data_IF_539080801967
#
_entry.id   IF_539080801967
#
_cell.length_a   1.000
_cell.length_b   1.000
_cell.length_c   1.000
_cell.angle_alpha   90.00
_cell.angle_beta   90.00
_cell.angle_gamma   90.00
#
_symmetry.space_group_name_H-M   'P 1'
#
loop_
_entity.id
_entity.type
_entity.pdbx_description
1 polymer ?
#
# COMPACT_ATOMS: atom_id res chain seq x y z
N UNK A 1 24.43 -20.38 -15.55
CA UNK A 1 26.04 -19.56 -14.28
C UNK A 1 26.70 -21.26 -13.84
N UNK A 2 26.07 -21.71 -13.57
CA UNK A 2 26.93 -23.28 -13.30
C UNK A 2 27.48 -24.02 -14.51
N UNK A 3 26.40 -23.91 -15.29
CA UNK A 3 26.98 -25.09 -16.74
C UNK A 3 28.56 -23.89 -17.59
N UNK A 4 28.44 -22.82 -16.79
CA UNK A 4 29.57 -21.33 -17.94
C UNK A 4 31.21 -21.96 -16.73
N UNK A 5 30.87 -21.91 -15.27
CA UNK A 5 31.88 -22.71 -14.55
C UNK A 5 32.63 -24.44 -14.63
N UNK A 6 31.18 -24.81 -14.79
CA UNK A 6 31.51 -26.07 -15.48
C UNK A 6 32.55 -26.39 -16.27
N UNK A 7 32.11 -25.90 -17.30
CA UNK A 7 32.73 -25.09 -19.23
C UNK A 7 34.15 -24.77 -18.88
N UNK A 8 34.16 -24.15 -17.75
CA UNK A 8 35.52 -23.44 -17.51
C UNK A 8 36.38 -24.27 -16.84
N UNK A 9 35.88 -25.38 -15.78
CA UNK A 9 36.81 -25.86 -15.27
C UNK A 9 36.78 -27.05 -15.86
N UNK A 10 36.48 -27.53 -16.94
CA UNK A 10 36.66 -28.76 -18.03
C UNK A 10 37.75 -28.02 -18.82
N UNK A 11 37.73 -26.75 -19.55
CA UNK A 11 38.87 -26.14 -20.15
C UNK A 11 40.00 -26.04 -19.19
N UNK A 12 40.28 -25.84 -17.97
CA UNK A 12 41.45 -25.56 -17.06
C UNK A 12 41.90 -27.13 -17.42
N UNK A 13 41.30 -28.39 -16.82
CA UNK A 13 41.62 -29.57 -16.96
C UNK A 13 42.07 -29.84 -18.08
N UNK A 14 41.56 -29.92 -19.16
CA UNK A 14 41.82 -30.04 -20.61
C UNK A 14 43.60 -29.47 -20.76
N UNK A 15 43.60 -28.05 -20.28
CA UNK A 15 45.21 -27.49 -20.00
C UNK A 15 46.11 -27.99 -19.55
N UNK A 16 45.65 -28.53 -17.98
CA UNK A 16 46.58 -28.99 -17.55
C UNK A 16 46.98 -30.43 -17.81
N UNK A 17 45.67 -31.27 -18.49
CA UNK A 17 46.05 -32.63 -18.74
C UNK A 17 46.65 -32.62 -20.46
N UNK A 18 47.07 -31.40 -21.11
CA UNK A 18 47.69 -31.23 -22.38
C UNK A 18 49.08 -31.21 -22.08
N UNK A 19 49.53 -29.95 -20.33
CA UNK A 19 50.60 -29.50 -20.24
C UNK A 19 51.43 -30.61 -19.37
N UNK A 20 50.68 -31.99 -18.80
CA UNK A 20 51.27 -33.04 -18.21
C UNK A 20 52.01 -34.10 -19.31
N UNK A 21 51.05 -34.12 -20.29
CA UNK A 21 50.99 -35.31 -21.39
C UNK A 21 51.71 -35.40 -22.48
N UNK A 22 51.78 -33.98 -22.93
CA UNK A 22 52.42 -33.03 -24.32
C UNK A 22 54.05 -32.48 -23.99
N UNK A 23 53.63 -31.73 -22.27
CA UNK A 23 54.80 -30.87 -21.95
C UNK A 23 54.44 -29.76 -23.00
N UNK A 24 53.10 -29.15 -23.60
CA UNK A 24 53.29 -28.16 -24.42
C UNK A 24 52.88 -26.52 -23.59
N UNK A 25 53.90 -25.72 -24.03
CA UNK A 25 54.31 -24.32 -23.98
C UNK A 25 53.02 -23.50 -24.05
N UNK A 26 52.43 -23.95 -25.17
CA UNK A 26 50.68 -22.91 -25.35
C UNK A 26 49.64 -23.79 -24.54
N UNK A 27 49.57 -24.80 -24.14
CA UNK A 27 48.99 -24.99 -23.48
C UNK A 27 49.01 -24.47 -21.89
N UNK A 28 50.67 -24.57 -21.42
CA UNK A 28 50.98 -23.80 -20.35
C UNK A 28 49.91 -22.20 -20.68
N UNK A 29 50.57 -21.35 -21.32
CA UNK A 29 50.44 -20.16 -22.01
C UNK A 29 48.70 -19.88 -21.67
N UNK A 30 47.99 -20.78 -22.25
CA UNK A 30 46.62 -20.82 -22.28
C UNK A 30 45.69 -20.77 -21.02
N UNK A 31 45.98 -22.01 -20.15
CA UNK A 31 45.86 -22.24 -18.73
C UNK A 31 46.07 -21.02 -17.95
N UNK A 32 47.15 -20.31 -18.09
CA UNK A 32 47.76 -19.33 -17.29
C UNK A 32 46.95 -18.08 -17.60
N UNK A 33 46.65 -18.18 -18.84
CA UNK A 33 45.80 -16.82 -19.28
C UNK A 33 43.73 -17.06 -18.74
N UNK A 34 43.77 -17.81 -18.92
CA UNK A 34 42.60 -18.83 -18.66
C UNK A 34 41.97 -18.42 -16.59
N UNK A 35 43.17 -18.50 -15.86
CA UNK A 35 43.53 -18.22 -14.14
C UNK A 35 43.82 -16.45 -14.26
N UNK A 36 44.30 -15.64 -15.04
CA UNK A 36 44.84 -14.61 -14.96
C UNK A 36 44.08 -13.47 -15.52
N UNK A 37 42.64 -13.47 -16.47
CA UNK A 37 41.80 -13.21 -16.61
C UNK A 37 40.88 -12.70 -15.41
N UNK A 38 40.48 -13.78 -15.24
CA UNK A 38 39.17 -13.10 -13.87
C UNK A 38 39.57 -12.84 -12.58
N UNK A 39 40.63 -13.13 -12.23
CA UNK A 39 41.75 -12.72 -11.29
C UNK A 39 41.87 -11.16 -11.43
N UNK A 40 42.64 -11.11 -12.66
CA UNK A 40 42.75 -9.39 -13.19
C UNK A 40 41.35 -8.46 -13.24
N UNK A 41 40.51 -9.19 -13.40
CA UNK A 41 39.12 -8.25 -13.45
C UNK A 41 38.49 -7.97 -11.99
N UNK A 42 38.92 -8.65 -10.89
CA UNK A 42 38.88 -8.28 -9.54
C UNK A 42 39.29 -6.99 -8.49
N UNK A 43 40.24 -6.33 -9.00
CA UNK A 43 40.42 -4.64 -8.79
C UNK A 43 39.29 -4.54 -9.32
N UNK A 44 38.71 -4.27 -10.78
CA UNK A 44 38.02 -3.28 -11.34
C UNK A 44 36.33 -3.36 -10.83
N UNK A 45 36.19 -4.65 -10.70
CA UNK A 45 35.06 -5.14 -9.91
C UNK A 45 34.80 -4.59 -8.49
N UNK A 46 35.76 -4.39 -7.57
CA UNK A 46 35.94 -3.66 -6.59
C UNK A 46 35.80 -2.08 -6.27
N UNK A 47 36.74 -2.05 -7.83
CA UNK A 47 36.49 0.04 -8.13
C UNK A 47 34.85 -0.37 -8.06
N UNK A 48 34.20 -1.09 -8.96
CA UNK A 48 33.02 -0.64 -9.55
C UNK A 48 31.69 -0.71 -8.27
N UNK A 49 31.49 -1.94 -7.76
CA UNK A 49 31.03 -1.94 -6.22
C UNK A 49 29.95 -1.10 -5.52
N UNK A 50 31.36 -0.16 -5.57
CA UNK A 50 30.74 1.32 -4.31
C UNK A 50 30.16 2.39 -4.90
N UNK A 51 30.04 2.29 -6.56
CA UNK A 51 29.86 3.06 -7.38
C UNK A 51 28.89 3.06 -8.40
N UNK A 52 28.19 1.81 -8.58
CA UNK A 52 27.40 2.02 -9.27
C UNK A 52 25.87 2.18 -8.00
N UNK A 53 24.42 2.55 -8.87
CA UNK A 53 23.82 2.95 -8.26
C UNK A 53 22.21 2.59 -9.24
N UNK A 54 21.11 1.87 -8.47
CA UNK A 54 20.66 2.04 -8.68
C UNK A 54 19.22 2.36 -8.05
N UNK A 55 18.22 2.67 -8.81
CA UNK A 55 16.51 3.47 -8.35
C UNK A 55 15.83 2.25 -9.31
N UNK A 56 14.82 2.27 -8.69
CA UNK A 56 13.40 1.88 -8.99
C UNK A 56 12.41 2.68 -9.20
N UNK A 57 11.56 2.27 -10.37
CA UNK A 57 10.55 3.43 -10.63
C UNK A 57 9.29 2.11 -11.10
N UNK A 58 8.13 2.43 -10.39
CA UNK A 58 6.90 1.04 -10.38
C UNK A 58 5.65 2.34 -10.54
N UNK A 59 4.50 2.13 -11.61
CA UNK A 59 3.55 2.72 -11.61
C UNK A 59 3.00 2.79 -10.13
N UNK A 60 2.45 4.03 -9.77
CA UNK A 60 1.87 4.45 -8.58
C UNK A 60 0.56 3.41 -8.39
N UNK A 61 -0.44 3.10 -9.43
CA UNK A 61 -1.36 2.86 -8.97
C UNK A 61 -1.61 1.16 -10.23
N UNK A 62 -1.75 0.04 -9.80
CA UNK A 62 -2.42 -0.67 -11.11
C UNK A 62 -3.90 -1.36 -10.56
N UNK A 63 -4.54 -1.93 -11.46
CA UNK A 63 -5.31 -2.61 -11.50
C UNK A 63 -5.36 -4.74 -10.85
N UNK A 64 -6.25 -5.08 -10.58
CA UNK A 64 -5.73 -6.49 -10.02
C UNK A 64 -5.80 -7.78 -10.88
N UNK A 65 -4.77 -8.34 -11.27
CA UNK A 65 -4.88 -9.09 -12.25
C UNK A 65 -3.64 -8.39 -13.65
N UNK A 66 -3.55 -7.24 -13.38
CA UNK A 66 -2.89 -6.46 -14.45
C UNK A 66 -1.13 -6.42 -14.03
N UNK A 67 -0.72 -6.59 -15.10
CA UNK A 67 0.69 -6.62 -15.53
C UNK A 67 1.89 -5.08 -15.30
N UNK A 68 2.25 -5.06 -14.03
CA UNK A 68 2.64 -3.55 -14.22
C UNK A 68 3.44 -3.72 -14.36
N UNK A 69 4.71 -2.56 -15.58
CA UNK A 69 5.68 -2.45 -15.89
C UNK A 69 6.42 -1.30 -14.64
N UNK A 70 7.43 -2.57 -14.13
CA UNK A 70 8.32 -1.87 -12.83
C UNK A 70 9.77 -1.63 -13.85
N UNK A 71 10.16 -0.81 -13.40
CA UNK A 71 11.67 -0.31 -14.31
C UNK A 71 12.51 0.14 -13.49
N UNK A 72 13.54 -1.25 -13.31
CA UNK A 72 15.08 -0.87 -12.56
C UNK A 72 16.04 -0.16 -13.49
N UNK A 73 16.15 0.79 -12.94
CA UNK A 73 17.37 1.96 -13.89
C UNK A 73 18.97 1.69 -12.61
N UNK A 74 19.59 1.29 -13.55
CA UNK A 74 21.00 1.17 -13.30
C UNK A 74 22.15 2.12 -13.74
N UNK A 75 22.56 3.09 -13.10
CA UNK A 75 23.80 4.33 -13.16
C UNK A 75 25.20 3.83 -12.88
N UNK A 76 26.35 3.71 -14.18
CA UNK A 76 27.57 3.42 -13.94
C UNK A 76 28.06 5.20 -13.72
N UNK A 77 28.47 5.79 -13.09
CA UNK A 77 29.34 6.42 -13.30
C UNK A 77 30.57 6.60 -13.43
N UNK A 78 31.19 5.47 -13.66
CA UNK A 78 32.70 5.38 -13.83
C UNK A 78 32.74 5.48 -15.55
N UNK A 79 34.25 5.27 -15.54
CA UNK A 79 34.73 4.91 -16.77
C UNK A 79 34.92 3.50 -17.07
N UNK A 80 34.26 2.72 -16.34
CA UNK A 80 34.59 0.98 -16.50
C UNK A 80 33.42 0.39 -16.88
N UNK A 81 33.12 -0.71 -18.01
CA UNK A 81 32.24 -1.05 -18.34
C UNK A 81 31.63 -2.25 -17.08
N UNK A 82 30.76 -2.47 -16.70
CA UNK A 82 29.82 -3.33 -15.98
C UNK A 82 28.77 -4.20 -17.04
N UNK A 83 30.38 -5.44 -17.22
CA UNK A 83 29.73 -5.77 -18.30
C UNK A 83 28.45 -7.06 -18.21
N UNK A 84 28.11 -7.41 -17.17
CA UNK A 84 27.56 -8.53 -16.25
C UNK A 84 26.90 -8.02 -14.99
N UNK A 85 25.72 -7.71 -14.46
CA UNK A 85 25.19 -7.15 -13.57
C UNK A 85 23.93 -8.05 -13.24
N UNK A 86 23.92 -8.93 -11.77
CA UNK A 86 22.12 -9.39 -11.94
C UNK A 86 21.96 -8.68 -10.68
N UNK A 87 20.38 -8.81 -10.35
CA UNK A 87 19.86 -7.55 -9.78
C UNK A 87 18.63 -8.99 -9.39
N UNK A 88 18.59 -9.30 -7.66
CA UNK A 88 17.32 -9.78 -7.38
C UNK A 88 16.43 -8.57 -6.85
N UNK A 89 15.19 -8.50 -7.70
CA UNK A 89 13.95 -7.96 -7.36
C UNK A 89 12.78 -8.83 -7.02
N UNK A 90 12.73 -8.05 -5.42
CA UNK A 90 11.35 -8.90 -4.69
C UNK A 90 10.31 -7.65 -4.43
N UNK A 91 9.25 -8.70 -5.47
CA UNK A 91 7.93 -7.74 -4.70
C UNK A 91 7.14 -8.77 -3.92
N UNK A 92 7.41 -7.78 -2.07
CA UNK A 92 5.93 -8.10 -1.39
C UNK A 92 5.21 -7.54 -1.43
N UNK A 93 3.77 -7.97 -1.52
CA UNK A 93 2.17 -7.71 -1.21
C UNK A 93 2.40 -7.35 0.49
N UNK A 94 2.52 -6.23 1.34
CA UNK A 94 2.58 -5.99 2.29
C UNK A 94 0.90 -6.06 2.98
N UNK A 95 -0.13 -5.98 2.14
CA UNK A 95 -1.29 -6.96 2.97
C UNK A 95 -1.39 -8.23 3.43
N UNK A 96 -1.19 -9.23 2.42
CA UNK A 96 -1.15 -10.56 2.26
C UNK A 96 -0.27 -11.42 2.74
N UNK A 97 0.94 -10.71 2.50
CA UNK A 97 2.39 -10.94 3.17
C UNK A 97 3.45 -11.98 1.27
N UNK A 98 2.36 -12.08 0.93
CA UNK A 98 3.17 -12.48 -0.55
C UNK A 98 4.06 -11.94 -1.22
N UNK A 99 4.87 -13.10 -1.70
CA UNK A 99 6.25 -12.21 -2.27
C UNK A 99 6.87 -12.75 -3.33
N UNK A 100 7.30 -12.15 -4.42
CA UNK A 100 7.16 -13.06 -5.83
C UNK A 100 9.16 -12.26 -5.72
N UNK A 101 9.96 -13.44 -6.29
CA UNK A 101 11.79 -12.39 -6.95
C UNK A 101 11.60 -12.95 -7.81
N UNK A 102 12.29 -12.18 -8.51
CA UNK A 102 12.57 -12.17 -9.92
C UNK A 102 14.78 -11.95 -10.01
N UNK A 103 15.07 -12.56 -11.20
CA UNK A 103 16.05 -12.18 -11.53
C UNK A 103 16.36 -11.43 -12.94
N UNK A 104 17.04 -10.30 -12.83
CA UNK A 104 17.45 -9.32 -13.88
C UNK A 104 18.84 -9.10 -13.67
N UNK A 105 18.88 -9.35 -15.34
CA UNK A 105 20.40 -9.61 -15.81
C UNK A 105 20.52 -8.42 -16.84
N UNK A 106 21.68 -7.80 -16.39
CA UNK A 106 21.58 -6.20 -17.33
C UNK A 106 23.91 -5.92 -16.89
N UNK A 107 23.25 -5.14 -18.04
CA UNK A 107 25.21 -4.59 -18.02
C UNK A 107 24.72 -2.79 -18.06
N UNK A 108 25.93 -2.14 -17.66
CA UNK A 108 26.10 -0.82 -17.81
C UNK A 108 27.23 -0.02 -18.72
N UNK A 109 27.15 1.02 -19.46
CA UNK A 109 28.50 1.29 -20.03
C UNK A 109 28.85 2.45 -19.22
N UNK A 110 30.23 2.43 -19.33
CA UNK A 110 30.87 3.95 -19.09
C UNK A 110 30.17 4.88 -18.68
N UNK A 111 29.96 5.93 -17.95
CA UNK A 111 29.16 6.86 -18.04
C UNK A 111 27.75 6.73 -18.45
N UNK A 112 27.21 5.60 -18.36
CA UNK A 112 25.73 5.32 -18.99
C UNK A 112 24.61 5.04 -17.66
N UNK A 113 23.32 4.90 -17.98
CA UNK A 113 22.54 4.65 -17.64
C UNK A 113 21.42 3.68 -18.27
N UNK A 114 21.21 2.71 -17.72
CA UNK A 114 20.43 1.22 -18.40
C UNK A 114 19.57 1.16 -17.88
N UNK A 115 18.22 0.97 -18.50
CA UNK A 115 17.01 0.92 -17.83
C UNK A 115 16.53 -0.86 -18.06
N UNK A 116 16.03 -1.99 -17.45
CA UNK A 116 15.39 -3.38 -17.50
C UNK A 116 14.48 -2.91 -16.65
N UNK A 117 13.35 -3.32 -18.10
CA UNK A 117 11.43 -3.48 -17.51
C UNK A 117 11.36 -4.96 -16.96
N UNK A 118 10.92 -4.78 -16.13
CA UNK A 118 9.85 -6.35 -15.39
C UNK A 118 8.79 -6.08 -15.60
N UNK A 119 7.86 -7.08 -15.97
CA UNK A 119 6.38 -6.87 -15.80
C UNK A 119 6.13 -8.09 -14.39
N UNK A 120 5.85 -6.93 -13.45
CA UNK A 120 5.14 -7.44 -12.36
C UNK A 120 3.51 -7.08 -11.91
N UNK A 121 2.95 -8.34 -11.67
CA UNK A 121 1.84 -8.28 -11.12
C UNK A 121 1.07 -8.85 -10.00
N UNK A 122 -0.38 -8.54 -9.49
CA UNK A 122 -0.84 -9.58 -8.03
C UNK A 122 -2.10 -9.55 -8.85
N UNK A 123 -2.89 -11.06 -8.39
CA UNK A 123 -4.16 -11.70 -8.74
C UNK A 123 -4.97 -10.66 -7.17
N UNK A 124 -4.41 -10.46 -6.11
CA UNK A 124 -4.82 -9.70 -5.11
C UNK A 124 -4.15 -8.45 -5.12
N UNK A 125 -5.07 -7.71 -4.13
CA UNK A 125 -5.26 -6.68 -4.10
C UNK A 125 -3.89 -6.03 -2.91
N UNK A 126 -3.23 -4.97 -3.12
CA UNK A 126 -2.93 -4.43 -1.68
C UNK A 126 -1.66 -3.40 -1.76
N UNK A 127 -0.88 -3.09 -1.19
CA UNK A 127 0.10 -2.30 -1.61
C UNK A 127 1.70 -3.42 -1.47
N UNK A 128 2.23 -3.29 -2.83
CA UNK A 128 3.57 -4.27 -3.15
C UNK A 128 4.57 -3.27 -2.91
N UNK A 129 5.34 -3.54 -1.75
CA UNK A 129 6.48 -3.41 -1.78
C UNK A 129 7.34 -4.00 -2.95
N UNK A 130 8.17 -2.77 -3.70
CA UNK A 130 9.46 -3.43 -4.77
C UNK A 130 10.75 -3.36 -4.37
N UNK A 131 11.52 -4.63 -4.02
CA UNK A 131 12.97 -3.61 -3.42
C UNK A 131 13.74 -4.46 -4.56
N UNK A 132 15.09 -3.95 -4.62
CA UNK A 132 16.11 -4.57 -5.10
C UNK A 132 17.15 -4.97 -3.79
N UNK A 133 17.33 -5.93 -3.41
CA UNK A 133 17.81 -6.89 -2.54
C UNK A 133 19.38 -7.04 -2.37
N UNK A 134 19.95 -7.46 -3.58
CA UNK A 134 21.23 -8.09 -3.82
C UNK A 134 21.12 -7.69 -5.27
N UNK A 135 22.74 -7.16 -5.78
CA UNK A 135 23.15 -6.49 -6.99
C UNK A 135 24.32 -7.16 -6.61
N UNK A 136 24.47 -8.28 -7.45
CA UNK A 136 26.23 -8.60 -7.88
C UNK A 136 26.45 -8.09 -9.33
N UNK A 137 27.88 -7.55 -9.37
CA UNK A 137 28.31 -7.86 -10.83
C UNK A 137 29.51 -8.95 -10.78
N UNK A 138 29.12 -9.53 -11.89
CA UNK A 138 30.09 -10.43 -12.63
C UNK A 138 31.44 -9.95 -13.74
N UNK A 139 31.99 -10.75 -13.31
CA UNK A 139 33.10 -10.86 -14.91
C UNK A 139 32.87 -10.97 -15.79
N UNK A 140 33.55 -11.05 -17.17
CA UNK A 140 32.87 -11.26 -18.29
C UNK A 140 32.55 -12.90 -18.49
N UNK A 141 33.46 -13.24 -18.49
CA UNK A 141 32.87 -14.91 -17.69
C UNK A 141 31.64 -15.42 -16.92
N UNK A 142 31.30 -14.47 -15.96
CA UNK A 142 30.39 -15.01 -14.87
C UNK A 142 30.99 -15.92 -13.97
N UNK A 143 32.39 -16.24 -13.39
CA UNK A 143 32.87 -16.83 -13.07
C UNK A 143 32.98 -16.26 -10.97
N UNK A 144 33.12 -15.09 -11.40
CA UNK A 144 33.71 -14.50 -9.97
C UNK A 144 32.40 -13.21 -10.01
N UNK A 145 31.33 -13.55 -8.65
CA UNK A 145 30.42 -12.62 -8.63
C UNK A 145 30.82 -11.46 -7.13
N UNK A 146 31.02 -10.06 -7.33
CA UNK A 146 31.07 -9.44 -6.27
C UNK A 146 29.49 -8.57 -6.17
N UNK A 147 29.25 -8.56 -4.39
CA UNK A 147 28.20 -8.02 -4.18
C UNK A 147 28.30 -6.59 -4.60
N UNK A 148 27.38 -5.87 -4.78
CA UNK A 148 27.24 -4.33 -4.99
C UNK A 148 26.46 -3.73 -4.07
N UNK A 149 26.59 -2.81 -2.77
CA UNK A 149 25.86 -2.62 -1.86
C UNK A 149 24.86 -1.53 -2.31
N UNK A 150 24.32 -1.82 -3.50
CA UNK A 150 23.18 -0.59 -3.60
C UNK A 150 22.06 -1.13 -3.69
N UNK A 151 21.43 -0.74 -2.92
CA UNK A 151 19.45 -0.97 -2.77
C UNK A 151 18.56 -0.15 -3.91
N UNK A 152 17.53 -0.09 -3.87
CA UNK A 152 16.43 0.52 -4.32
C UNK A 152 15.26 0.44 -4.18
N UNK A 153 14.11 1.10 -4.08
CA UNK A 153 12.85 0.76 -3.21
C UNK A 153 11.40 0.89 -3.81
N UNK A 154 10.70 0.80 -4.50
CA UNK A 154 9.28 1.55 -5.05
C UNK A 154 8.40 0.96 -4.76
N UNK A 155 7.13 1.62 -4.27
CA UNK A 155 6.12 0.95 -4.06
C UNK A 155 4.81 1.23 -4.73
N UNK A 156 4.02 0.22 -5.35
CA UNK A 156 2.82 0.45 -6.14
C UNK A 156 1.72 -0.54 -5.34
N UNK A 157 0.41 0.19 -5.50
CA UNK A 157 -0.62 0.08 -5.10
C UNK A 157 -1.64 -0.66 -6.34
N UNK A 158 -1.92 -1.73 -5.49
CA UNK A 158 -2.85 -2.64 -6.67
C UNK A 158 -4.40 -2.49 -5.71
N UNK A 159 -4.91 -1.91 -6.63
CA UNK A 159 -6.67 -1.52 -6.26
C UNK A 159 -7.57 -2.50 -6.06
N UNK A 160 -8.32 -2.63 -4.93
CA UNK A 160 -9.05 -3.79 -4.61
C UNK A 160 -10.30 -3.51 -5.82
N UNK A 161 -10.97 -4.23 -6.78
CA UNK A 161 -12.08 -4.65 -7.87
C UNK A 161 -13.36 -4.23 -6.53
N UNK A 162 -13.92 -3.15 -6.97
CA UNK A 162 -15.27 -2.38 -5.89
C UNK A 162 -16.73 -2.64 -6.60
N UNK A 163 -17.70 -3.33 -6.54
CA UNK A 163 -18.80 -3.43 -6.64
C UNK A 163 -19.78 -2.45 -5.87
N UNK A 164 -21.32 -2.26 -6.71
CA UNK A 164 -22.11 -1.16 -5.79
C UNK A 164 -22.77 -1.79 -4.52
N UNK A 165 -22.67 -1.10 -3.76
CA UNK A 165 -22.93 -1.66 -2.62
C UNK A 165 -24.45 -0.81 -2.21
N UNK A 166 -25.71 -1.37 -1.74
CA UNK A 166 -27.02 -0.27 -1.25
C UNK A 166 -26.81 -0.36 0.53
N UNK A 167 -26.44 1.08 0.33
CA UNK A 167 -26.49 1.08 2.18
C UNK A 167 -27.82 1.95 2.75
N UNK A 168 -28.46 1.56 3.38
CA UNK A 168 -29.66 2.31 3.56
C UNK A 168 -28.75 2.36 5.37
N UNK A 169 -28.98 3.70 5.24
CA UNK A 169 -28.87 4.40 7.08
C UNK A 169 -30.44 4.58 7.45
N UNK A 170 -30.38 4.30 8.60
CA UNK A 170 -31.62 4.22 9.16
C UNK A 170 -31.61 5.46 10.29
N UNK A 171 -32.34 6.56 9.96
CA UNK A 171 -31.74 7.77 11.02
C UNK A 171 -31.87 7.35 12.30
N UNK A 172 -30.89 7.99 13.23
CA UNK A 172 -30.99 7.63 14.76
C UNK A 172 -31.85 9.05 15.36
N UNK A 173 -33.06 8.89 15.63
CA UNK A 173 -33.37 9.95 15.93
C UNK A 173 -32.88 10.51 17.12
N UNK A 174 -31.94 9.68 18.08
CA UNK A 174 -31.66 10.25 19.67
C UNK A 174 -30.05 10.47 18.61
N UNK A 175 -29.31 10.99 17.79
CA UNK A 175 -28.03 11.38 17.51
C UNK A 175 -27.96 12.48 17.38
N UNK A 176 -29.28 13.47 17.37
CA UNK A 176 -29.39 14.42 16.51
C UNK A 176 -28.75 15.44 17.81
N UNK A 177 -28.83 15.14 18.97
CA UNK A 177 -28.82 16.17 20.05
C UNK A 177 -27.49 16.38 20.19
N UNK A 178 -26.18 15.49 20.19
CA UNK A 178 -24.84 15.88 20.95
C UNK A 178 -23.72 15.87 19.50
N UNK A 179 -24.01 16.93 18.08
CA UNK A 179 -23.13 16.98 17.71
C UNK A 179 -22.21 18.04 18.04
N UNK A 180 -21.06 18.44 18.43
CA UNK A 180 -20.38 18.93 18.22
C UNK A 180 -19.98 19.86 17.35
N UNK A 181 -19.99 19.56 16.71
CA UNK A 181 -19.66 20.54 15.08
C UNK A 181 -20.39 20.32 13.78
N UNK A 182 -20.54 22.02 13.49
CA UNK A 182 -21.58 21.63 12.15
C UNK A 182 -20.95 22.02 11.20
N UNK A 183 -21.21 21.91 9.78
CA UNK A 183 -21.02 22.17 8.38
C UNK A 183 -20.70 23.62 8.23
N UNK A 184 -19.35 23.72 7.81
CA UNK A 184 -19.40 25.43 6.85
C UNK A 184 -19.51 25.32 5.54
N UNK A 185 -19.75 24.29 5.10
CA UNK A 185 -19.86 24.30 3.41
C UNK A 185 -21.33 24.36 3.02
N UNK A 186 -22.27 24.05 3.85
CA UNK A 186 -23.82 23.58 3.86
C UNK A 186 -24.55 24.65 4.89
N UNK A 187 -25.80 24.94 4.48
CA UNK A 187 -26.99 25.11 5.83
C UNK A 187 -28.08 23.95 5.62
N UNK A 188 -28.44 23.54 7.14
CA UNK A 188 -29.36 22.54 7.54
C UNK A 188 -30.10 22.82 8.00
N UNK A 189 -30.95 22.20 9.28
CA UNK A 189 -32.08 22.27 9.91
C UNK A 189 -31.85 22.77 11.48
N UNK A 190 -30.74 22.74 11.80
CA UNK A 190 -30.63 23.61 13.19
C UNK A 190 -30.80 24.43 13.55
N UNK A 191 -31.48 24.88 14.42
CA UNK A 191 -31.76 26.53 14.53
C UNK A 191 -31.07 27.05 15.98
N UNK A 192 -30.12 25.93 16.21
CA UNK A 192 -29.60 26.26 17.50
C UNK A 192 -28.59 26.77 17.29
N UNK A 193 -27.68 26.48 16.25
CA UNK A 193 -27.08 26.94 15.56
C UNK A 193 -26.80 27.77 14.34
N UNK A 194 -26.04 28.67 13.86
CA UNK A 194 -26.22 29.71 12.63
C UNK A 194 -24.74 28.85 11.60
N UNK A 195 -25.26 28.80 10.62
CA UNK A 195 -24.45 28.47 9.17
C UNK A 195 -23.80 29.82 8.77
N UNK A 196 -24.74 30.98 8.54
CA UNK A 196 -24.78 32.31 8.03
C UNK A 196 -25.72 33.07 8.38
N UNK A 197 -25.65 34.21 8.25
CA UNK A 197 -26.36 35.49 8.55
C UNK A 197 -26.31 36.14 6.82
N UNK A 198 -27.84 36.35 6.72
CA UNK A 198 -27.72 36.94 5.30
C UNK A 198 -29.23 38.37 5.49
N UNK A 199 -29.92 38.76 4.22
CA UNK A 199 -30.75 39.41 4.14
C UNK A 199 -32.02 38.47 3.92
N UNK A 200 -32.93 39.14 3.91
CA UNK A 200 -34.18 38.29 3.49
C UNK A 200 -34.70 38.37 2.30
N UNK A 201 -35.02 37.09 1.81
CA UNK A 201 -35.69 36.85 0.62
C UNK A 201 -36.99 36.40 1.00
N UNK A 202 -38.01 36.87 -0.57
CA UNK A 202 -39.31 36.51 -0.02
C UNK A 202 -39.59 34.92 -0.22
N UNK A 203 -40.08 34.39 0.72
CA UNK A 203 -40.27 32.87 1.00
C UNK A 203 -39.25 32.17 2.03
N UNK A 204 -38.21 33.11 3.02
CA UNK A 204 -38.07 32.54 4.01
C UNK A 204 -38.77 32.43 5.26
N UNK A 205 -38.62 31.30 6.26
CA UNK A 205 -39.05 31.10 7.15
C UNK A 205 -38.90 32.45 8.27
N UNK A 206 -40.23 32.67 8.67
CA UNK A 206 -40.44 34.05 9.54
C UNK A 206 -39.67 33.50 11.36
N UNK A 207 -39.47 32.30 11.06
CA UNK A 207 -38.68 31.61 12.59
C UNK A 207 -37.27 31.70 12.28
N UNK A 208 -36.46 32.22 11.10
CA UNK A 208 -35.10 32.24 11.22
C UNK A 208 -35.19 33.34 10.84
N UNK A 209 -35.79 34.85 11.22
CA UNK A 209 -35.68 35.96 11.12
C UNK A 209 -34.80 36.43 12.89
N UNK A 210 -33.52 36.84 12.80
CA UNK A 210 -33.00 37.62 14.12
C UNK A 210 -33.26 38.91 14.28
N UNK A 211 -34.63 39.10 14.81
CA UNK A 211 -35.12 40.05 14.92
C UNK A 211 -34.50 41.56 15.49
N UNK A 212 -33.69 41.01 16.52
CA UNK A 212 -32.38 41.84 17.67
C UNK A 212 -31.23 42.13 16.46
N UNK A 213 -30.77 41.54 15.32
CA UNK A 213 -30.01 42.64 14.20
C UNK A 213 -30.91 43.14 13.03
N UNK A 214 -32.05 42.73 13.21
CA UNK A 214 -33.16 43.32 11.91
C UNK A 214 -33.23 44.39 12.32
N UNK A 215 -33.72 44.87 13.74
CA UNK A 215 -34.01 46.27 14.16
C UNK A 215 -32.37 47.06 14.36
N UNK A 216 -31.56 46.33 14.57
CA UNK A 216 -29.98 47.32 14.66
C UNK A 216 -29.95 47.94 13.04
N UNK A 217 -30.15 47.60 11.96
CA UNK A 217 -29.65 47.71 10.59
C UNK A 217 -30.90 48.10 9.67
N UNK A 218 -32.44 48.12 10.85
CA UNK A 218 -33.47 48.79 9.75
C UNK A 218 -33.80 48.15 8.44
N UNK A 219 -33.29 46.36 8.34
CA UNK A 219 -33.76 45.92 7.76
C UNK A 219 -33.80 44.08 7.98
N UNK A 220 -34.80 43.46 7.37
CA UNK A 220 -35.02 41.85 7.66
C UNK A 220 -33.49 41.01 7.50
N UNK A 221 -33.34 40.60 8.25
CA UNK A 221 -32.05 39.95 8.14
C UNK A 221 -32.39 38.08 8.83
N UNK A 222 -32.32 37.40 8.13
CA UNK A 222 -32.03 35.94 8.67
C UNK A 222 -31.11 35.02 8.85
N UNK A 223 -31.21 34.22 9.70
CA UNK A 223 -30.04 32.88 10.05
C UNK A 223 -30.18 31.83 9.29
N UNK A 224 -29.41 31.46 8.68
CA UNK A 224 -29.43 30.18 7.89
C UNK A 224 -29.10 29.04 8.96
N UNK A 225 -30.29 28.05 9.25
CA UNK A 225 -29.95 27.13 10.28
C UNK A 225 -28.54 26.07 9.88
N UNK A 226 -27.75 25.69 10.75
CA UNK A 226 -26.23 24.99 10.77
C UNK A 226 -27.04 23.62 10.61
N UNK A 227 -26.53 22.70 9.26
CA UNK A 227 -25.92 21.50 9.18
C UNK A 227 -25.58 20.78 10.45
N UNK A 228 -25.86 20.20 11.56
CA UNK A 228 -25.12 19.17 12.43
C UNK A 228 -24.79 18.24 11.49
N UNK A 229 -23.24 18.54 11.75
CA UNK A 229 -22.13 16.78 10.90
C UNK A 229 -22.23 15.81 11.76
N UNK A 230 -23.14 15.16 11.84
CA UNK A 230 -23.64 13.84 12.60
C UNK A 230 -22.74 12.43 12.26
N UNK A 231 -21.63 12.77 12.84
CA UNK A 231 -20.54 11.60 12.20
C UNK A 231 -21.45 9.93 12.33
N UNK A 232 -22.25 9.68 11.93
CA UNK A 232 -23.29 8.89 12.09
C UNK A 232 -22.89 7.02 12.17
N UNK A 233 -21.50 6.95 10.84
CA UNK A 233 -20.86 5.82 10.52
C UNK A 233 -19.68 5.62 10.64
N UNK A 234 -18.98 4.83 11.41
CA UNK A 234 -18.03 4.51 11.42
C UNK A 234 -17.10 2.79 10.98
N UNK A 235 -16.84 2.92 9.70
CA UNK A 235 -16.56 1.30 8.88
C UNK A 235 -15.23 0.74 10.36
N UNK A 236 -15.06 -0.29 10.61
CA UNK A 236 -14.31 -0.42 11.07
C UNK A 236 -13.97 -1.99 10.32
N UNK A 237 -12.48 -1.90 9.96
CA UNK A 237 -11.80 -3.20 9.41
C UNK A 237 -10.83 -3.99 10.72
N UNK A 238 -11.14 -5.57 11.20
CA UNK A 238 -10.51 -5.69 12.18
C UNK A 238 -9.57 -6.57 11.46
N UNK A 239 -8.20 -6.59 11.72
CA UNK A 239 -6.87 -7.10 11.06
C UNK A 239 -6.07 -8.25 12.11
N UNK A 240 -6.53 -7.92 13.07
CA UNK A 240 -6.50 -9.47 14.49
C UNK A 240 -7.38 -10.56 13.65
N UNK A 241 -6.72 -11.66 14.49
CA UNK A 241 -7.49 -13.45 14.16
C UNK A 241 -7.86 -13.79 12.85
N UNK A 242 -6.50 -12.99 12.26
CA UNK A 242 -6.70 -13.50 10.47
C UNK A 242 -5.97 -14.98 10.30
N UNK A 243 -6.69 -15.69 9.74
CA UNK A 243 -6.42 -16.77 9.11
C UNK A 243 -5.15 -17.32 8.25
N UNK A 244 -4.80 -15.72 7.80
CA UNK A 244 -3.97 -15.62 6.50
C UNK A 244 -4.43 -16.00 5.20
N UNK A 245 -5.34 -16.88 5.32
CA UNK A 245 -5.83 -16.90 3.69
C UNK A 245 -5.98 -16.02 3.27
N UNK A 246 -5.69 -15.82 2.02
CA UNK A 246 -5.15 -14.56 0.95
C UNK A 246 -6.16 -14.15 0.12
N UNK A 247 -7.25 -15.19 0.21
CA UNK A 247 -8.67 -14.38 -0.58
C UNK A 247 -9.49 -14.10 0.05
N UNK A 248 -9.56 -14.36 1.38
CA UNK A 248 -10.49 -13.82 2.38
C UNK A 248 -10.00 -12.50 2.53
N UNK A 249 -8.94 -12.07 2.97
CA UNK A 249 -8.04 -10.96 3.28
C UNK A 249 -8.40 -9.85 1.86
N UNK A 250 -8.33 -10.23 1.00
CA UNK A 250 -8.48 -10.11 -0.14
C UNK A 250 -9.87 -9.06 -0.70
N UNK A 251 -10.58 -10.29 -0.37
CA UNK A 251 -12.61 -10.05 -0.15
C UNK A 251 -13.03 -9.08 1.20
N UNK A 252 -12.19 -9.28 2.12
CA UNK A 252 -12.23 -7.87 3.13
C UNK A 252 -12.29 -7.00 2.79
N UNK A 253 -10.83 -6.61 1.92
CA UNK A 253 -10.45 -5.43 0.85
C UNK A 253 -11.77 -4.64 0.67
N UNK A 254 -11.56 -5.46 -0.57
CA UNK A 254 -12.77 -5.63 -1.53
C UNK A 254 -14.22 -4.98 -1.19
N UNK A 255 -14.66 -5.42 0.14
CA UNK A 255 -16.22 -4.97 0.72
C UNK A 255 -15.52 -3.98 1.80
N UNK A 256 -14.80 -3.43 1.89
CA UNK A 256 -14.22 -2.29 2.74
C UNK A 256 -14.49 -1.18 2.12
N UNK A 257 -13.11 -1.53 1.08
CA UNK A 257 -13.51 -0.12 -0.31
C UNK A 257 -14.53 0.12 -1.19
N UNK A 258 -15.33 -0.79 -1.19
CA UNK A 258 -17.02 -0.92 -1.88
C UNK A 258 -17.43 -0.04 -0.56
N UNK A 259 -17.82 -0.65 0.27
CA UNK A 259 -18.82 -0.01 1.28
C UNK A 259 -17.93 1.37 1.68
N UNK A 260 -17.35 1.53 1.66
CA UNK A 260 -16.51 3.43 1.78
C UNK A 260 -16.99 4.18 0.32
N UNK A 261 -16.60 3.52 -0.54
CA UNK A 261 -17.17 4.25 -2.03
C UNK A 261 -18.72 4.48 -2.15
N UNK A 262 -19.62 3.73 -1.65
CA UNK A 262 -21.15 3.66 -2.02
C UNK A 262 -21.33 4.60 -1.08
N UNK A 263 -20.91 4.76 0.46
CA UNK A 263 -20.92 5.68 1.60
C UNK A 263 -20.33 7.34 1.02
N UNK A 264 -19.36 7.28 0.21
CA UNK A 264 -18.55 8.71 -0.47
C UNK A 264 -19.56 8.68 -1.51
N UNK A 265 -19.80 8.53 -2.38
CA UNK A 265 -20.68 8.70 -3.68
C UNK A 265 -22.24 8.90 -2.72
N UNK A 266 -22.79 8.01 -1.90
CA UNK A 266 -23.92 8.70 -1.24
C UNK A 266 -23.34 10.08 -0.72
N UNK A 267 -22.61 10.82 -1.06
CA UNK A 267 -22.56 11.92 -0.19
C UNK A 267 -22.62 11.39 1.90
N UNK A 268 -22.43 10.82 2.28
CA UNK A 268 -22.28 10.60 3.37
C UNK A 268 -21.10 10.72 4.03
N UNK A 269 -20.75 11.63 4.95
CA UNK A 269 -19.61 11.42 5.66
C UNK A 269 -19.55 10.48 7.32
N UNK A 270 -18.21 9.92 7.30
CA UNK A 270 -18.14 8.71 7.88
C UNK A 270 -16.72 8.31 8.11
N UNK A 271 -16.36 7.62 9.14
CA UNK A 271 -15.30 7.64 9.73
C UNK A 271 -14.17 6.03 9.13
N UNK A 272 -13.80 6.02 8.65
CA UNK A 272 -12.39 5.04 8.35
C UNK A 272 -11.62 4.30 9.55
N UNK A 273 -11.94 2.78 9.53
CA UNK A 273 -10.72 2.46 10.86
C UNK A 273 -10.46 1.42 10.63
N UNK A 274 -9.08 0.93 11.14
CA UNK A 274 -8.27 -0.36 10.74
C UNK A 274 -7.21 -0.55 12.52
N UNK A 275 -7.17 -1.53 12.63
CA UNK A 275 -5.91 -2.09 13.55
C UNK A 275 -4.74 -2.29 13.19
N UNK A 276 -3.48 -1.10 13.19
CA UNK A 276 -2.33 -1.92 12.56
C UNK A 276 -1.62 -2.77 13.47
N UNK A 277 -2.05 -3.78 13.02
CA UNK A 277 -1.02 -5.03 13.84
C UNK A 277 0.45 -4.74 14.20
N UNK A 278 1.04 -4.17 13.32
CA UNK A 278 2.68 -3.67 13.73
C UNK A 278 2.70 -2.53 14.84
N UNK A 279 2.09 -2.12 14.98
CA UNK A 279 2.00 -0.84 15.60
C UNK A 279 1.31 -0.98 17.10
N UNK A 280 0.21 -2.17 17.22
CA UNK A 280 -0.73 -1.85 17.73
C UNK A 280 -1.79 -0.96 18.10
N UNK A 281 -1.88 0.18 16.73
CA UNK A 281 -2.75 1.24 17.24
C UNK A 281 -3.84 0.91 16.05
N UNK A 282 -4.76 1.62 16.47
CA UNK A 282 -5.97 1.90 15.80
C UNK A 282 -6.16 3.26 14.81
N UNK A 283 -5.73 2.70 13.71
CA UNK A 283 -5.91 4.47 12.89
C UNK A 283 -6.99 4.41 12.53
N UNK A 284 -7.45 5.94 12.27
CA UNK A 284 -8.88 6.85 12.08
C UNK A 284 -8.95 7.27 11.57
N UNK A 285 -9.70 7.36 10.07
CA UNK A 285 -9.62 8.52 9.00
C UNK A 285 -10.52 9.10 9.18
N UNK A 286 -10.78 10.55 8.96
CA UNK A 286 -12.47 10.84 8.52
C UNK A 286 -12.72 11.25 6.75
N UNK A 287 -13.33 10.63 6.52
CA UNK A 287 -13.71 10.88 4.93
C UNK A 287 -14.92 11.25 4.77
N UNK A 288 -14.94 12.93 4.49
CA UNK A 288 -15.98 13.49 3.93
C UNK A 288 -15.91 13.70 2.13
N UNK A 289 -15.09 13.23 1.64
CA UNK A 289 -15.31 13.37 -0.11
C UNK A 289 -14.41 11.93 -0.51
N UNK A 290 -14.62 11.75 -1.75
CA UNK A 290 -14.05 10.69 -2.99
C UNK A 290 -12.52 11.13 -3.01
N UNK A 291 -12.35 12.13 -2.51
CA UNK A 291 -10.35 12.67 -2.61
C UNK A 291 -9.98 12.09 -1.69
N UNK A 292 -10.72 11.97 -0.20
CA UNK A 292 -10.18 11.47 0.96
C UNK A 292 -9.74 10.15 0.93
N UNK A 293 -10.94 9.23 0.58
CA UNK A 293 -11.02 8.36 0.30
C UNK A 293 -9.59 7.43 -0.51
N UNK A 294 -9.66 8.20 -1.72
CA UNK A 294 -8.65 7.82 -2.36
C UNK A 294 -7.30 8.03 -1.80
N UNK A 295 -6.77 8.95 -1.20
CA UNK A 295 -6.05 9.27 -0.09
C UNK A 295 -5.77 8.02 0.76
N UNK A 296 -6.70 7.49 1.18
CA UNK A 296 -6.30 6.49 2.57
C UNK A 296 -6.12 5.12 1.99
N UNK A 297 -6.81 4.63 0.78
CA UNK A 297 -6.61 3.42 0.57
C UNK A 297 -5.20 3.01 0.44
N UNK A 298 -4.03 3.76 0.14
CA UNK A 298 -2.34 2.96 0.23
C UNK A 298 -2.54 2.76 1.42
N UNK A 299 -2.93 3.48 2.25
CA UNK A 299 -2.03 3.01 3.19
C UNK A 299 -3.27 2.03 4.96
N UNK A 300 -4.82 1.81 4.28
CA UNK A 300 -5.60 1.14 4.71
C UNK A 300 -4.66 -0.43 3.75
N UNK A 301 -4.70 -0.32 2.73
CA UNK A 301 -3.84 -1.51 2.06
C UNK A 301 -2.40 -1.78 2.41
N UNK A 302 -2.17 -1.47 3.55
CA UNK A 302 -0.66 -1.55 4.15
C UNK A 302 -0.61 -2.26 5.19
N UNK A 303 -2.26 -2.12 5.54
CA UNK A 303 -2.36 -2.80 7.11
C UNK A 303 -2.06 -4.37 7.08
N UNK A 304 -0.83 -5.22 7.52
CA UNK A 304 -0.82 -6.31 7.49
C UNK A 304 -1.90 -6.81 8.81
N UNK A 305 -2.25 -8.23 8.45
CA UNK A 305 -2.95 -8.90 9.82
C UNK A 305 -2.05 -9.71 10.71
N UNK A 306 -2.31 -10.09 12.18
CA UNK A 306 -2.11 -11.30 12.75
C UNK A 306 -3.09 -12.03 13.02
N UNK A 307 -2.80 -13.27 12.94
CA UNK A 307 -3.57 -14.56 14.03
C UNK A 307 -3.79 -14.08 15.08
N UNK A 308 -3.05 -13.70 15.76
CA UNK A 308 -3.56 -13.16 17.21
C UNK A 308 -2.93 -11.94 17.66
N UNK A 309 -3.78 -12.00 18.50
CA UNK A 309 -3.08 -10.29 19.52
C UNK A 309 -4.49 -9.64 20.02
N UNK A 310 -4.36 -8.45 20.36
CA UNK A 310 -5.71 -7.66 20.60
C UNK A 310 -6.53 -7.50 20.09
N UNK A 311 -7.92 -7.60 20.13
CA UNK A 311 -8.53 -7.12 19.00
C UNK A 311 -8.72 -5.87 18.66
N UNK A 312 -8.87 -5.29 17.16
CA UNK A 312 -8.56 -3.93 16.86
C UNK A 312 -10.24 -3.07 17.34
N UNK A 313 -11.10 -3.90 17.52
CA UNK A 313 -12.30 -3.37 18.48
C UNK A 313 -11.83 -2.81 19.49
N UNK A 314 -11.59 -4.04 20.52
CA UNK A 314 -11.23 -3.51 21.99
C UNK A 314 -10.04 -2.34 22.07
N UNK A 315 -9.18 -2.76 21.04
CA UNK A 315 -8.26 -1.14 20.92
C UNK A 315 -9.12 -0.07 20.85
N UNK A 316 -9.67 0.31 19.62
CA UNK A 316 -11.19 1.16 19.59
C UNK A 316 -11.85 1.65 20.69
N UNK A 317 -12.27 0.87 21.21
CA UNK A 317 -13.11 1.28 22.51
C UNK A 317 -12.30 1.53 23.90
N UNK A 318 -11.24 1.11 24.08
CA UNK A 318 -10.17 1.49 24.81
C UNK A 318 -9.28 2.68 24.42
N UNK A 319 -9.04 3.12 23.53
CA UNK A 319 -7.79 4.81 23.16
C UNK A 319 -8.88 5.60 22.47
N UNK A 320 -10.48 5.44 21.97
CA UNK A 320 -11.13 6.07 21.02
C UNK A 320 -12.46 5.94 21.29
N UNK A 321 -13.10 6.23 22.37
CA UNK A 321 -14.38 5.99 22.45
C UNK A 321 -15.43 6.86 21.80
N UNK A 322 -14.47 8.29 21.55
CA UNK A 322 -15.22 9.45 20.98
C UNK A 322 -15.50 9.52 19.77
N UNK A 323 -15.07 7.83 19.45
CA UNK A 323 -15.09 7.51 17.77
C UNK A 323 -16.11 6.33 17.56
N UNK A 324 -16.78 6.55 18.48
CA UNK A 324 -17.82 5.28 18.34
C UNK A 324 -18.72 6.23 17.87
N UNK A 325 -19.43 5.34 16.67
CA UNK A 325 -20.80 6.53 16.28
C UNK A 325 -22.10 5.86 16.53
N UNK A 326 -23.42 6.09 15.93
CA UNK A 326 -24.38 5.52 16.41
C UNK A 326 -24.59 4.14 15.59
N UNK A 327 -24.41 4.26 14.32
CA UNK A 327 -23.74 2.90 13.18
C UNK A 327 -22.57 2.67 13.35
N UNK A 328 -22.41 1.54 13.98
CA UNK A 328 -20.93 1.16 13.36
C UNK A 328 -20.96 -0.36 11.92
N UNK A 329 -20.18 -0.53 11.31
CA UNK A 329 -20.25 -1.67 10.34
C UNK A 329 -18.85 -2.14 10.66
N UNK A 330 -18.34 -3.31 11.41
CA UNK A 330 -17.82 -3.82 11.59
C UNK A 330 -16.97 -5.05 10.57
N UNK A 331 -15.92 -4.93 10.16
CA UNK A 331 -15.64 -6.18 8.94
C UNK A 331 -14.54 -6.72 9.72
N UNK A 332 -14.60 -8.51 9.48
CA UNK A 332 -13.60 -9.20 10.65
C UNK A 332 -13.71 -10.78 9.36
N UNK A 333 -12.73 -11.59 10.24
CA UNK A 333 -13.32 -12.85 9.68
C UNK A 333 -13.59 -13.67 10.79
N UNK A 334 -14.14 -13.07 12.21
CA UNK A 334 -14.77 -13.78 12.84
C UNK A 334 -15.43 -12.71 13.80
N UNK A 335 -16.73 -13.59 14.51
CA UNK A 335 -16.97 -12.27 15.33
C UNK A 335 -16.37 -12.40 16.52
N UNK A 336 -15.58 -11.00 16.70
CA UNK A 336 -14.76 -10.71 18.20
C UNK A 336 -15.86 -10.66 19.17
N UNK A 337 -15.43 -11.12 20.62
CA UNK A 337 -16.38 -10.99 22.02
C UNK A 337 -16.40 -9.57 22.29
N UNK A 338 -15.36 -8.21 21.54
CA UNK A 338 -15.37 -7.15 21.62
C UNK A 338 -16.86 -6.72 20.72
N UNK A 339 -17.38 -7.24 19.69
CA UNK A 339 -18.36 -6.75 19.03
C UNK A 339 -19.64 -6.70 19.75
N UNK A 340 -19.80 -7.40 20.85
CA UNK A 340 -20.48 -7.28 21.72
C UNK A 340 -21.06 -5.80 22.77
N UNK A 341 -19.57 -5.41 23.04
CA UNK A 341 -18.60 -4.29 23.31
C UNK A 341 -19.44 -3.11 23.07
N UNK A 342 -19.09 -3.29 21.49
CA UNK A 342 -19.55 -2.20 20.35
C UNK A 342 -20.92 -2.29 20.20
N UNK A 343 -22.06 -3.26 20.48
CA UNK A 343 -23.17 -3.07 20.63
C UNK A 343 -23.77 -2.32 21.53
N UNK A 344 -23.66 -2.41 22.83
CA UNK A 344 -23.63 -1.68 23.68
C UNK A 344 -23.51 -0.14 23.78
N UNK A 345 -22.98 0.22 22.83
CA UNK A 345 -22.62 1.86 22.92
C UNK A 345 -23.61 2.35 21.37
N UNK A 346 -23.58 1.07 20.16
CA UNK A 346 -24.49 1.67 18.96
C UNK A 346 -24.87 0.62 18.31
N UNK A 347 -25.55 0.66 16.99
CA UNK A 347 -26.13 -0.62 15.91
C UNK A 347 -24.60 -0.87 15.50
N UNK A 348 -24.71 -1.95 15.67
CA UNK A 348 -23.51 -2.46 14.74
C UNK A 348 -23.91 -3.75 13.85
N UNK A 349 -23.50 -3.51 12.95
CA UNK A 349 -23.44 -4.52 11.44
C UNK A 349 -22.36 -4.67 11.46
N UNK A 350 -21.89 -6.86 11.60
CA UNK A 350 -20.76 -7.27 11.40
C UNK A 350 -21.10 -8.28 10.23
N UNK A 351 -19.85 -7.70 9.00
CA UNK A 351 -19.93 -8.54 8.07
C UNK A 351 -18.60 -9.46 7.81
N UNK A 352 -18.78 -10.60 8.00
CA UNK A 352 -18.07 -11.38 8.14
C UNK A 352 -17.61 -12.08 7.04
N UNK A 353 -15.99 -12.32 6.42
CA UNK A 353 -15.64 -12.93 5.27
C UNK A 353 -15.21 -14.27 5.89
N UNK A 354 -16.45 -15.80 6.46
CA UNK A 354 -16.31 -16.80 6.71
C UNK A 354 -16.53 -17.70 5.18
N UNK A 355 -16.02 -18.60 4.84
CA UNK A 355 -16.21 -19.79 4.42
C UNK A 355 -17.93 -20.06 4.53
N UNK A 356 -17.98 -19.42 2.95
CA UNK A 356 -19.69 -20.04 2.74
C UNK A 356 -19.41 -21.21 1.98
N UNK A 357 -20.06 -22.32 2.46
CA UNK A 357 -19.66 -23.70 1.75
C UNK A 357 -20.56 -23.01 0.37
N UNK A 358 -19.77 -23.33 -0.82
CA UNK A 358 -20.30 -22.94 -2.01
C UNK A 358 -20.95 -24.32 -2.41
N UNK A 359 -22.41 -24.56 -1.85
CA UNK A 359 -23.27 -25.71 -2.59
C UNK A 359 -23.71 -24.92 -3.82
#
# INVERSE_FOLDING_TARGET
MIAMKLGWAVLEGICVWLILYYGSSGALALGAMLLILPLGSLPVHLCLRKRLRVRVEAPAVARKGDEGSVTVWLENPTLLPALRIRCRVTARNQLNGESCTQHVMTWAFPKGKRRASLRLGSEYCGRIRISVEQVKLYDCFGLIGVPCGCTGEAHMTVQPDTFPIRVNLIPNPDSQEDSDSYSQERPGADLTETFQIREYVPGDSIRQIHWKLSGKFDRLIVRDPALPITRNVLVFWERTGQSGNVRRIDAQAEAVVSLCRSLADGGVQFMLGWNDTEGNVCVLHEICAMEDLVGVIPSLLRAAGRSSGVGGASLLVQTRPDALCGHMVYIGEEPCADVLQMQRLGHVTALLCGESPLE
#
